data_IF_864951891031
#
_entry.id   IF_864951891031
#
_cell.length_a   1.000
_cell.length_b   1.000
_cell.length_c   1.000
_cell.angle_alpha   90.00
_cell.angle_beta   90.00
_cell.angle_gamma   90.00
#
_symmetry.space_group_name_H-M   'P 1'
#
loop_
_entity.id
_entity.type
_entity.pdbx_description
1 polymer ?
#
# COMPACT_ATOMS: atom_id res chain seq x y z
N UNK A 1 -20.40 -7.98 0.66
CA UNK A 1 -19.89 -8.67 -0.51
C UNK A 1 -18.70 -8.49 -0.72
N UNK A 2 -17.48 -8.52 0.60
CA UNK A 2 -16.42 -8.16 1.04
C UNK A 2 -15.25 -9.64 1.20
N UNK A 3 -16.14 -10.84 2.10
CA UNK A 3 -15.48 -11.93 2.31
C UNK A 3 -14.76 -12.88 1.11
N UNK A 4 -15.86 -12.76 -0.01
CA UNK A 4 -14.82 -13.39 -1.24
C UNK A 4 -13.49 -12.33 -1.88
N UNK A 5 -13.86 -11.87 -1.83
CA UNK A 5 -12.19 -10.43 -2.63
C UNK A 5 -11.50 -10.93 -1.46
N UNK A 6 -11.61 -10.52 -0.43
CA UNK A 6 -10.62 -10.94 0.38
C UNK A 6 -10.19 -12.28 0.13
N UNK A 7 -11.01 -13.04 0.16
CA UNK A 7 -10.41 -14.74 -0.20
C UNK A 7 -9.85 -15.15 -1.24
N UNK A 8 -10.06 -14.46 -2.65
CA UNK A 8 -9.62 -14.45 -3.67
C UNK A 8 -8.20 -13.91 -3.04
N UNK A 9 -8.12 -12.45 -2.67
CA UNK A 9 -7.42 -11.71 -2.57
C UNK A 9 -5.96 -12.72 -1.87
N UNK A 10 -6.28 -12.99 -0.88
CA UNK A 10 -5.51 -13.71 0.60
C UNK A 10 -5.13 -15.41 -0.69
N UNK A 11 -5.59 -15.82 -1.67
CA UNK A 11 -5.34 -16.66 -2.51
C UNK A 11 -4.78 -16.57 -3.72
N UNK A 12 -4.59 -15.33 -4.69
CA UNK A 12 -4.06 -15.15 -5.24
C UNK A 12 -2.37 -14.47 -4.81
N UNK A 13 -1.85 -13.77 -3.87
CA UNK A 13 -0.65 -13.08 -3.00
C UNK A 13 -0.59 -14.30 -2.58
N UNK A 14 -0.99 -15.52 -2.12
CA UNK A 14 0.25 -16.71 -1.58
C UNK A 14 0.85 -17.34 -3.30
N UNK A 15 1.48 -17.95 -2.75
CA UNK A 15 2.96 -18.79 -4.19
C UNK A 15 2.12 -19.56 -4.56
N UNK A 16 1.02 -20.27 -4.65
CA UNK A 16 0.18 -21.27 -4.98
C UNK A 16 -0.78 -20.07 -6.45
N UNK A 17 -1.15 -19.54 -5.86
CA UNK A 17 -2.32 -17.80 -6.34
C UNK A 17 -1.38 -17.46 -7.50
N UNK A 18 -0.04 -17.18 -7.34
CA UNK A 18 0.91 -16.12 -8.13
C UNK A 18 1.35 -17.45 -9.24
N UNK A 19 1.26 -18.48 -8.99
CA UNK A 19 1.92 -19.71 -10.25
C UNK A 19 0.64 -19.93 -11.18
N UNK A 20 -0.29 -19.86 -10.44
CA UNK A 20 -1.79 -20.06 -11.27
C UNK A 20 -2.28 -18.83 -12.48
N UNK A 21 -1.48 -17.78 -11.85
CA UNK A 21 -2.17 -16.59 -12.27
C UNK A 21 -0.52 -16.50 -13.65
N UNK A 22 0.40 -16.49 -13.19
CA UNK A 22 1.73 -16.59 -13.82
C UNK A 22 1.23 -17.59 -15.45
N UNK A 23 1.25 -19.49 -15.36
CA UNK A 23 0.53 -20.48 -15.97
C UNK A 23 -0.66 -19.22 -17.30
N UNK A 24 -1.84 -18.93 -16.48
CA UNK A 24 -2.79 -18.42 -17.03
C UNK A 24 -2.14 -17.34 -18.06
N UNK A 25 -1.15 -16.25 -18.27
CA UNK A 25 -0.48 -15.22 -18.48
C UNK A 25 0.27 -16.09 -19.48
N UNK A 26 0.65 -17.00 -19.52
CA UNK A 26 1.33 -18.02 -20.27
C UNK A 26 0.76 -18.37 -21.35
N UNK A 27 -0.26 -19.20 -21.09
CA UNK A 27 -1.31 -19.69 -21.76
C UNK A 27 -1.67 -18.89 -22.38
N UNK A 28 -2.37 -18.20 -22.32
CA UNK A 28 -2.98 -16.51 -22.94
C UNK A 28 -1.60 -15.99 -23.79
N UNK A 29 -0.91 -15.57 -23.68
CA UNK A 29 0.02 -15.49 -24.77
C UNK A 29 0.61 -16.22 -25.80
N UNK A 30 0.47 -17.81 -25.44
CA UNK A 30 0.58 -18.79 -26.13
C UNK A 30 -0.77 -18.60 -27.46
N UNK A 31 -1.73 -18.42 -26.82
CA UNK A 31 -3.70 -18.36 -28.18
C UNK A 31 -3.51 -17.00 -28.95
N UNK A 32 -2.40 -16.23 -28.77
CA UNK A 32 -2.24 -14.89 -29.72
C UNK A 32 -2.05 -15.19 -31.40
N UNK A 33 -0.85 -16.23 -31.46
CA UNK A 33 -0.82 -16.35 -32.80
C UNK A 33 -2.16 -17.35 -33.68
N UNK A 34 -2.93 -17.77 -33.11
CA UNK A 34 -4.34 -18.48 -33.09
C UNK A 34 -5.47 -17.92 -33.72
N UNK A 35 -5.10 -16.55 -33.52
CA UNK A 35 -6.25 -15.25 -33.80
C UNK A 35 -7.06 -15.03 -33.01
N UNK A 36 -7.27 -15.89 -32.36
CA UNK A 36 -7.36 -14.94 -30.80
C UNK A 36 -7.51 -13.85 -30.22
N UNK A 37 -6.22 -12.83 -30.57
CA UNK A 37 -5.74 -11.59 -30.29
C UNK A 37 -6.92 -10.63 -29.25
N UNK A 38 -7.73 -10.61 -29.94
CA UNK A 38 -8.90 -10.25 -29.27
C UNK A 38 -9.32 -10.29 -28.06
N UNK A 39 -9.77 -11.60 -27.59
CA UNK A 39 -10.22 -12.46 -26.65
C UNK A 39 -9.22 -12.54 -25.50
N UNK A 40 -8.44 -12.33 -25.92
CA UNK A 40 -6.86 -12.43 -25.41
C UNK A 40 -6.82 -11.33 -24.79
N UNK A 41 -6.43 -10.69 -25.18
CA UNK A 41 -5.86 -8.94 -24.94
C UNK A 41 -7.20 -8.77 -23.96
N UNK A 42 -8.47 -8.69 -24.36
CA UNK A 42 -9.66 -7.99 -23.71
C UNK A 42 -9.37 -9.17 -21.93
N UNK A 43 -9.43 -10.44 -21.97
CA UNK A 43 -8.92 -11.27 -20.85
C UNK A 43 -7.91 -10.94 -20.13
N UNK A 44 -6.56 -10.18 -20.66
CA UNK A 44 -5.35 -10.13 -20.03
C UNK A 44 -5.48 -8.76 -19.46
N UNK A 45 -6.64 -7.52 -19.92
CA UNK A 45 -6.78 -6.49 -19.50
C UNK A 45 -7.93 -6.14 -18.24
N UNK A 46 -8.78 -7.07 -18.21
CA UNK A 46 -9.44 -7.18 -17.08
C UNK A 46 -8.50 -8.16 -15.72
N UNK A 47 -8.19 -9.21 -16.12
CA UNK A 47 -7.04 -9.93 -15.46
C UNK A 47 -6.34 -8.68 -14.29
N UNK A 48 -5.51 -7.84 -15.71
CA UNK A 48 -4.53 -6.78 -14.70
C UNK A 48 -5.48 -6.04 -14.06
N UNK A 49 -6.43 -5.64 -14.37
CA UNK A 49 -6.87 -4.54 -13.25
C UNK A 49 -7.85 -4.99 -12.58
N UNK A 50 -7.98 -6.31 -12.29
CA UNK A 50 -8.33 -6.89 -10.58
C UNK A 50 -6.83 -7.06 -9.91
N UNK A 51 -6.19 -7.71 -10.61
CA UNK A 51 -4.80 -7.58 -10.09
C UNK A 51 -4.15 -6.37 -9.28
N UNK A 52 -4.46 -5.47 -10.10
CA UNK A 52 -3.76 -4.33 -9.69
C UNK A 52 -4.70 -3.67 -8.31
N UNK A 53 -6.22 -4.17 -8.32
CA UNK A 53 -6.97 -3.56 -7.02
C UNK A 53 -6.76 -4.55 -6.39
N UNK A 54 -6.35 -5.44 -6.37
CA UNK A 54 -5.77 -6.67 -5.35
C UNK A 54 -4.46 -6.23 -4.16
N UNK A 55 -3.87 -5.75 -5.29
CA UNK A 55 -2.15 -5.14 -4.41
C UNK A 55 -2.74 -4.07 -4.08
N UNK A 56 -3.35 -2.71 -5.02
CA UNK A 56 -3.58 -1.62 -3.88
C UNK A 56 -4.60 -2.09 -2.37
N UNK A 57 -5.42 -3.03 -2.50
CA UNK A 57 -6.17 -3.24 -1.30
C UNK A 57 -5.01 -3.94 0.13
N UNK A 58 -4.18 -4.39 -0.57
CA UNK A 58 -3.37 -5.44 0.36
C UNK A 58 -2.38 -4.12 1.05
N UNK A 59 -1.87 -3.28 -0.22
CA UNK A 59 -0.68 -2.31 0.80
C UNK A 59 -1.64 -1.35 1.30
N UNK A 60 -2.75 -0.58 1.25
CA UNK A 60 -3.51 -0.13 2.19
C UNK A 60 -3.34 -0.58 3.46
N UNK A 61 -4.08 -1.84 3.74
CA UNK A 61 -3.94 -2.75 4.55
C UNK A 61 -2.87 -2.58 5.68
N UNK A 62 -1.34 -2.71 4.74
CA UNK A 62 -0.39 -3.19 5.50
C UNK A 62 0.28 -1.54 5.73
N UNK A 63 0.31 -0.48 4.86
CA UNK A 63 0.25 0.81 5.25
C UNK A 63 -0.11 1.19 6.90
N UNK A 64 -1.57 1.05 6.92
CA UNK A 64 -2.29 0.84 7.77
C UNK A 64 -1.81 0.52 9.07
N UNK A 65 -1.38 -0.90 9.43
CA UNK A 65 -0.54 -1.56 9.80
C UNK A 65 0.83 -1.37 10.60
N UNK A 66 1.30 -0.91 9.63
CA UNK A 66 2.80 0.19 9.84
C UNK A 66 2.30 1.01 10.56
N UNK A 67 1.55 2.45 9.99
CA UNK A 67 1.55 3.54 10.78
C UNK A 67 0.75 3.08 12.42
N UNK A 68 -0.34 2.37 12.88
CA UNK A 68 -1.13 1.93 13.81
C UNK A 68 0.21 1.48 14.82
N UNK A 69 1.11 0.83 14.28
CA UNK A 69 2.38 -0.03 15.19
C UNK A 69 3.41 1.72 15.28
N UNK A 70 3.81 2.40 14.57
CA UNK A 70 4.69 3.44 14.85
C UNK A 70 3.67 4.32 15.89
N UNK A 71 2.69 4.59 15.81
CA UNK A 71 1.79 5.44 16.26
C UNK A 71 2.32 4.98 17.92
N UNK A 72 1.96 3.75 18.34
CA UNK A 72 2.15 2.95 19.38
C UNK A 72 3.55 3.27 20.17
N UNK A 73 4.65 3.16 19.30
CA UNK A 73 5.71 3.15 19.93
C UNK A 73 6.07 4.72 19.84
N UNK A 74 5.62 5.57 19.45
CA UNK A 74 5.48 7.10 19.93
C UNK A 74 5.09 7.54 21.09
N UNK A 75 3.95 7.05 21.50
CA UNK A 75 3.17 6.85 22.42
C UNK A 75 3.76 6.29 23.76
N UNK A 76 4.73 5.01 23.49
CA UNK A 76 5.64 4.81 24.87
C UNK A 76 6.62 5.44 24.88
N UNK A 77 7.27 6.01 23.64
CA UNK A 77 8.83 7.02 23.87
C UNK A 77 8.26 8.19 24.91
N UNK A 78 8.90 8.54 25.99
CA UNK A 78 8.42 9.60 26.86
C UNK A 78 8.96 11.22 26.46
N UNK A 79 9.62 10.90 25.32
CA UNK A 79 10.09 12.25 24.60
C UNK A 79 9.39 12.33 22.91
N UNK A 80 8.74 11.04 23.05
CA UNK A 80 8.27 11.53 21.11
C UNK A 80 7.17 12.02 21.67
N UNK A 81 6.45 13.50 20.49
CA UNK A 81 6.17 13.83 21.25
C UNK A 81 4.34 13.78 20.28
N UNK A 82 3.14 13.24 21.10
CA UNK A 82 1.67 12.77 21.02
C UNK A 82 0.92 13.65 19.69
N UNK A 83 1.77 14.53 19.26
CA UNK A 83 1.15 15.20 18.32
C UNK A 83 1.18 14.73 16.99
N UNK A 84 2.34 13.96 16.86
CA UNK A 84 3.03 13.11 15.63
C UNK A 84 1.89 12.01 15.25
N UNK A 85 1.29 11.57 16.17
CA UNK A 85 0.11 10.35 16.54
C UNK A 85 -0.94 10.43 15.44
N UNK A 86 -1.05 9.71 14.43
CA UNK A 86 -2.40 10.02 13.32
C UNK A 86 -2.46 11.21 12.75
N UNK A 87 -1.00 11.63 12.55
CA UNK A 87 -0.73 13.27 11.38
C UNK A 87 -1.07 12.74 10.17
N UNK A 88 -1.04 11.42 9.64
CA UNK A 88 -0.95 11.42 8.17
C UNK A 88 -3.19 10.94 7.99
N UNK A 89 -3.78 11.30 8.91
CA UNK A 89 -4.97 11.51 9.00
C UNK A 89 -5.70 12.68 9.08
N UNK A 90 -4.38 13.90 8.92
CA UNK A 90 -4.66 15.07 9.49
C UNK A 90 -5.00 16.43 7.93
N UNK A 91 -5.14 16.97 7.46
CA UNK A 91 -5.36 17.60 6.17
C UNK A 91 -3.69 18.19 5.76
N UNK A 92 -3.65 18.25 4.61
CA UNK A 92 -2.21 18.50 4.04
C UNK A 92 -1.62 19.78 4.62
N UNK A 93 -2.45 21.09 5.03
CA UNK A 93 -2.30 22.13 5.60
C UNK A 93 -1.63 21.72 6.66
N UNK A 94 -2.27 20.78 7.72
CA UNK A 94 -1.83 20.96 8.80
C UNK A 94 -0.98 19.95 9.55
N UNK A 95 -0.81 18.87 8.41
CA UNK A 95 0.86 18.49 8.27
C UNK A 95 1.91 19.18 8.11
N UNK A 96 1.85 19.94 7.11
CA UNK A 96 2.88 20.78 6.80
C UNK A 96 3.11 22.11 7.84
N UNK A 97 2.04 21.86 8.37
CA UNK A 97 2.31 22.97 9.53
C UNK A 97 3.14 22.39 10.98
N UNK A 98 2.43 21.23 11.24
CA UNK A 98 3.19 20.08 12.29
C UNK A 98 4.67 19.69 12.01
N UNK A 99 5.59 19.83 10.63
CA UNK A 99 6.47 19.59 10.00
C UNK A 99 7.01 20.69 10.32
N UNK A 100 6.57 22.26 9.93
CA UNK A 100 7.66 23.17 10.02
C UNK A 100 7.50 23.74 11.84
N UNK A 101 6.51 23.61 12.15
CA UNK A 101 7.25 23.30 14.17
C UNK A 101 8.25 22.45 14.28
N UNK A 102 8.10 21.04 13.65
CA UNK A 102 9.14 20.34 14.08
C UNK A 102 10.59 20.42 13.67
N UNK A 103 10.34 20.84 12.51
CA UNK A 103 11.86 21.88 11.64
C UNK A 103 12.14 22.62 12.56
N UNK A 104 11.61 24.10 12.93
CA UNK A 104 12.22 24.58 13.32
C UNK A 104 12.57 24.30 14.81
N UNK A 105 12.21 23.88 15.73
CA UNK A 105 12.39 23.19 16.76
C UNK A 105 13.43 22.25 17.10
N UNK A 106 14.24 21.67 15.75
CA UNK A 106 14.69 21.06 15.93
C UNK A 106 16.14 21.60 15.52
N UNK A 107 16.31 22.78 14.86
CA UNK A 107 17.05 23.61 14.59
C UNK A 107 17.71 24.59 15.47
N UNK A 108 16.52 24.86 16.58
CA UNK A 108 17.01 26.14 17.34
C UNK A 108 17.54 24.94 18.60
N UNK A 109 17.30 23.40 19.12
CA UNK A 109 18.05 22.85 19.62
C UNK A 109 19.55 22.51 19.29
N UNK A 110 19.98 22.80 17.93
CA UNK A 110 21.34 22.48 17.53
C UNK A 110 21.86 23.70 17.73
N UNK A 111 21.43 24.86 17.46
CA UNK A 111 22.11 26.36 17.61
C UNK A 111 22.21 26.17 19.15
N UNK A 112 21.31 26.05 20.60
CA UNK A 112 21.70 26.11 21.33
C UNK A 112 22.67 24.85 22.08
N UNK A 113 23.03 24.21 21.07
CA UNK A 113 24.02 23.18 21.97
C UNK A 113 25.24 23.10 21.08
N UNK A 114 25.33 24.24 20.14
CA UNK A 114 26.97 24.98 19.83
C UNK A 114 27.41 26.21 19.88
#
# INVERSE_FOLDING_TARGET
MDWQLFRLAGFLSRPPGFYLLTLGMIISTALVPFGLTDIVTYVLSVAAILITGVVLIQGYRDTAAIHAKLDEIVLSLNDARNQVVGLEHADAKDIKAALKTIEREAENADNSAA
#
